data_IF_673367612528
#
_entry.id   IF_673367612528
#
_cell.length_a   1.000
_cell.length_b   1.000
_cell.length_c   1.000
_cell.angle_alpha   90.00
_cell.angle_beta   90.00
_cell.angle_gamma   90.00
#
_symmetry.space_group_name_H-M   'P 1'
#
loop_
_entity.id
_entity.type
_entity.pdbx_description
1 polymer ?
#
# COMPACT_ATOMS: atom_id res chain seq x y z
N UNK A 1 -18.75 -2.14 -52.53
CA UNK A 1 -17.51 -0.91 -52.81
C UNK A 1 -16.83 -1.18 -51.78
N UNK A 2 -16.12 -1.98 -51.53
CA UNK A 2 -15.24 -2.52 -50.88
C UNK A 2 -13.97 -2.77 -51.60
N UNK A 3 -13.68 -2.50 -52.46
CA UNK A 3 -11.78 -2.39 -53.21
C UNK A 3 -11.76 -0.68 -53.84
N UNK A 4 -12.49 0.14 -53.10
CA UNK A 4 -11.78 1.60 -53.76
C UNK A 4 -10.85 2.18 -52.73
N UNK A 5 -10.76 1.83 -51.62
CA UNK A 5 -9.87 2.57 -51.28
C UNK A 5 -8.09 1.57 -50.86
N UNK A 6 -7.54 2.06 -51.08
CA UNK A 6 -5.97 1.36 -51.23
C UNK A 6 -5.67 0.80 -49.89
N UNK A 7 -4.80 -0.58 -50.29
CA UNK A 7 -4.27 -1.00 -48.69
C UNK A 7 -3.78 0.52 -48.40
N UNK A 8 -3.69 0.59 -47.12
CA UNK A 8 -2.66 1.62 -46.14
C UNK A 8 -1.53 0.71 -45.37
N UNK A 9 -0.45 1.52 -45.91
CA UNK A 9 0.97 1.09 -45.48
C UNK A 9 0.62 0.30 -44.28
N UNK A 10 1.16 -0.99 -43.99
CA UNK A 10 1.70 -1.56 -42.82
C UNK A 10 2.10 -0.86 -42.34
N UNK A 11 2.59 0.48 -41.90
CA UNK A 11 3.21 0.81 -40.37
C UNK A 11 1.93 2.12 -40.47
N UNK A 12 1.05 2.86 -41.24
CA UNK A 12 -0.17 3.26 -40.71
C UNK A 12 -1.31 1.98 -40.00
N UNK A 13 -1.32 0.95 -41.16
CA UNK A 13 -2.32 -0.10 -39.93
C UNK A 13 -1.52 -0.37 -38.50
N UNK A 14 -0.21 -1.01 -38.31
CA UNK A 14 0.48 -1.20 -37.45
C UNK A 14 0.22 -0.02 -36.38
N UNK A 15 0.09 1.26 -36.22
CA UNK A 15 0.22 2.36 -35.71
C UNK A 15 -1.54 2.57 -34.84
N UNK A 16 -2.33 2.41 -35.94
CA UNK A 16 -4.03 2.02 -35.70
C UNK A 16 -4.23 1.39 -34.95
N UNK A 17 -3.05 -0.29 -35.19
CA UNK A 17 -3.81 -1.57 -33.79
C UNK A 17 -3.04 -1.00 -32.45
N UNK A 18 -1.78 -0.68 -32.53
CA UNK A 18 -1.34 0.23 -31.29
C UNK A 18 -2.21 1.28 -30.79
N UNK A 19 -2.28 2.23 -31.06
CA UNK A 19 -3.35 3.23 -30.58
C UNK A 19 -4.86 2.39 -30.64
N UNK A 20 -5.08 1.40 -31.07
CA UNK A 20 -6.64 0.85 -30.57
C UNK A 20 -6.72 0.12 -29.46
N UNK A 21 -5.15 -0.82 -29.38
CA UNK A 21 -5.07 -1.25 -28.11
C UNK A 21 -4.75 -0.53 -26.50
N UNK A 22 -4.39 0.51 -27.05
CA UNK A 22 -3.92 1.42 -25.76
C UNK A 22 -5.17 2.20 -25.33
N UNK A 23 -6.00 2.87 -26.61
CA UNK A 23 -7.54 2.73 -25.83
C UNK A 23 -8.50 2.11 -25.34
N UNK A 24 -8.71 0.99 -25.88
CA UNK A 24 -8.61 -0.08 -25.25
C UNK A 24 -8.82 -0.63 -23.89
N UNK A 25 -7.11 -0.55 -23.36
CA UNK A 25 -7.08 -1.08 -22.74
C UNK A 25 -6.94 -0.13 -21.25
N UNK A 26 -7.04 1.38 -21.71
CA UNK A 26 -7.04 2.52 -20.38
C UNK A 26 -8.05 2.23 -19.03
N UNK A 27 -9.42 1.66 -19.19
CA UNK A 27 -10.22 1.41 -18.55
C UNK A 27 -10.10 0.11 -17.81
N UNK A 28 -9.97 -1.07 -18.30
CA UNK A 28 -9.62 -2.31 -17.11
C UNK A 28 -8.03 -2.25 -16.47
N UNK A 29 -6.83 -1.35 -17.10
CA UNK A 29 -5.55 -1.10 -16.83
C UNK A 29 -6.09 -0.53 -15.73
N UNK A 30 -6.48 0.92 -15.39
CA UNK A 30 -6.79 1.91 -14.52
C UNK A 30 -7.67 1.34 -13.54
N UNK A 31 -8.80 0.70 -13.96
CA UNK A 31 -9.70 -0.49 -12.77
C UNK A 31 -8.47 -1.26 -11.61
N UNK A 32 -7.52 -2.07 -12.25
CA UNK A 32 -7.13 -2.96 -11.70
C UNK A 32 -5.89 -2.24 -11.25
N UNK A 33 -5.11 -1.83 -11.98
CA UNK A 33 -3.32 -1.59 -11.69
C UNK A 33 -3.54 0.12 -11.05
N UNK A 34 -3.99 0.72 -11.54
CA UNK A 34 -4.57 2.28 -11.52
C UNK A 34 -2.93 2.85 -12.17
N UNK A 35 -2.95 2.22 -13.49
CA UNK A 35 -1.41 2.47 -14.22
C UNK A 35 -1.24 2.58 -15.44
N UNK A 36 -0.70 3.20 -16.42
CA UNK A 36 -0.55 2.97 -17.83
C UNK A 36 0.76 3.22 -18.17
N UNK A 37 1.29 2.29 -18.81
CA UNK A 37 2.59 2.39 -19.36
C UNK A 37 2.69 3.47 -20.57
N UNK A 38 3.02 4.33 -20.61
CA UNK A 38 2.92 5.08 -21.73
C UNK A 38 3.50 4.84 -22.67
N UNK A 39 4.81 4.51 -22.85
CA UNK A 39 5.87 3.96 -23.71
C UNK A 39 5.37 2.81 -24.02
N UNK A 40 4.50 2.09 -23.88
CA UNK A 40 3.74 0.11 -24.26
C UNK A 40 3.76 0.12 -25.44
N UNK A 41 3.42 1.38 -26.44
CA UNK A 41 3.09 1.48 -27.86
C UNK A 41 4.31 1.15 -28.36
N UNK A 42 5.59 1.87 -28.17
CA UNK A 42 7.06 1.78 -28.60
C UNK A 42 7.86 0.55 -28.27
N UNK A 43 7.64 0.15 -26.69
CA UNK A 43 8.54 -0.97 -26.25
C UNK A 43 7.37 -1.92 -27.48
N UNK A 44 6.23 -2.31 -27.40
CA UNK A 44 5.49 -3.28 -27.80
C UNK A 44 5.94 -3.35 -29.53
N UNK A 45 6.14 -2.05 -30.28
CA UNK A 45 6.37 -1.81 -31.42
C UNK A 45 7.73 -2.67 -32.08
N UNK A 46 8.57 -2.63 -31.12
CA UNK A 46 9.78 -3.10 -31.01
C UNK A 46 9.86 -4.42 -30.55
N UNK A 47 9.47 -4.68 -29.68
CA UNK A 47 10.04 -6.07 -28.59
C UNK A 47 9.00 -7.19 -29.82
N UNK A 48 7.95 -6.97 -29.54
CA UNK A 48 6.66 -8.22 -29.86
C UNK A 48 7.43 -8.52 -31.62
N UNK A 49 8.09 -7.75 -32.12
CA UNK A 49 8.31 -8.46 -33.45
C UNK A 49 9.86 -8.63 -33.25
N UNK A 50 10.66 -8.66 -32.56
CA UNK A 50 12.10 -8.79 -32.21
C UNK A 50 12.01 -10.30 -31.48
N UNK A 51 11.36 -10.29 -30.58
CA UNK A 51 11.10 -12.06 -29.55
C UNK A 51 10.21 -12.51 -30.71
N UNK A 52 9.05 -12.45 -31.35
CA UNK A 52 8.42 -13.22 -32.23
C UNK A 52 8.94 -13.68 -33.44
N UNK A 53 9.99 -13.01 -33.91
CA UNK A 53 10.31 -13.33 -35.57
C UNK A 53 11.63 -13.61 -35.35
N UNK A 54 12.75 -13.40 -33.94
CA UNK A 54 13.96 -13.37 -34.10
C UNK A 54 14.37 -14.66 -32.90
N UNK A 55 14.32 -14.38 -31.61
CA UNK A 55 14.47 -15.08 -30.78
C UNK A 55 13.86 -16.18 -30.69
N UNK A 56 12.34 -16.22 -30.54
CA UNK A 56 11.83 -17.31 -30.29
C UNK A 56 11.94 -18.48 -31.21
N UNK A 57 12.35 -18.39 -32.50
CA UNK A 57 12.43 -18.94 -33.89
C UNK A 57 13.79 -19.54 -33.21
N UNK A 58 15.03 -18.56 -32.94
CA UNK A 58 16.30 -19.12 -32.98
C UNK A 58 16.23 -20.03 -31.38
N UNK A 59 15.92 -19.59 -30.88
CA UNK A 59 15.59 -20.37 -29.50
C UNK A 59 15.23 -21.75 -29.58
N UNK A 60 14.12 -21.93 -30.28
CA UNK A 60 13.58 -22.89 -30.87
C UNK A 60 14.42 -23.94 -31.79
N UNK A 61 15.02 -23.21 -32.69
CA UNK A 61 16.24 -23.64 -33.75
C UNK A 61 17.28 -24.74 -32.64
N UNK A 62 17.58 -23.49 -31.86
CA UNK A 62 18.65 -23.95 -30.74
C UNK A 62 18.23 -25.04 -30.16
N UNK A 63 17.43 -25.82 -30.12
CA UNK A 63 16.65 -26.35 -29.06
C UNK A 63 17.18 -27.88 -29.85
N UNK A 64 17.31 -27.57 -31.38
CA UNK A 64 17.30 -29.10 -32.17
C UNK A 64 19.11 -29.43 -32.21
N UNK A 65 19.14 -30.90 -32.12
CA UNK A 65 20.92 -30.71 -32.15
C UNK A 65 21.30 -30.21 -33.35
N UNK A 66 23.10 -29.98 -32.69
CA UNK A 66 23.12 -29.82 -33.91
C UNK A 66 23.36 -28.26 -34.43
N UNK A 67 22.48 -27.69 -33.69
CA UNK A 67 21.88 -25.87 -34.06
C UNK A 67 22.10 -25.07 -32.08
N UNK A 68 23.32 -25.51 -31.43
CA UNK A 68 23.31 -24.59 -30.39
C UNK A 68 23.93 -23.22 -30.64
N UNK A 69 24.82 -23.05 -31.96
CA UNK A 69 25.01 -21.57 -32.16
C UNK A 69 23.83 -20.62 -32.12
N UNK A 70 22.47 -21.07 -32.36
CA UNK A 70 21.62 -20.23 -32.22
C UNK A 70 20.89 -19.50 -31.00
N UNK A 71 21.35 -20.43 -29.88
CA UNK A 71 21.07 -19.98 -28.55
C UNK A 71 21.63 -18.66 -28.26
N UNK A 72 23.48 -18.59 -28.46
CA UNK A 72 23.84 -17.33 -28.18
C UNK A 72 23.11 -16.16 -29.22
N UNK A 73 22.56 -16.29 -30.31
CA UNK A 73 22.68 -15.30 -31.07
C UNK A 73 20.95 -15.28 -29.98
N UNK A 74 20.45 -15.68 -30.05
CA UNK A 74 18.45 -15.43 -29.22
C UNK A 74 19.39 -14.53 -28.03
N UNK A 75 20.19 -15.05 -27.44
CA UNK A 75 20.45 -14.25 -26.19
C UNK A 75 21.10 -12.82 -26.27
N UNK A 76 22.07 -12.67 -27.38
CA UNK A 76 22.27 -11.34 -27.94
C UNK A 76 21.45 -11.10 -28.41
N UNK A 77 20.03 -11.09 -29.23
CA UNK A 77 19.08 -10.36 -29.54
C UNK A 77 18.14 -10.50 -28.70
N UNK A 78 18.33 -10.59 -27.66
CA UNK A 78 17.29 -10.74 -26.48
C UNK A 78 17.90 -9.49 -25.40
N UNK A 79 19.00 -9.65 -25.48
CA UNK A 79 19.85 -9.24 -24.59
C UNK A 79 19.85 -7.20 -24.84
N UNK A 80 20.15 -7.10 -26.14
CA UNK A 80 19.70 -5.88 -27.03
C UNK A 80 18.47 -5.04 -27.10
N UNK A 81 17.21 -6.29 -26.13
CA UNK A 81 16.10 -6.25 -26.45
C UNK A 81 15.58 -5.31 -24.99
N UNK A 82 16.23 -6.46 -24.02
CA UNK A 82 16.06 -6.17 -22.40
C UNK A 82 16.73 -4.71 -22.29
N UNK A 83 18.05 -4.00 -22.93
CA UNK A 83 18.96 -2.88 -22.82
C UNK A 83 18.03 -1.62 -23.19
N UNK A 84 16.96 -2.28 -24.35
CA UNK A 84 16.43 -0.89 -25.42
C UNK A 84 15.68 -0.53 -23.89
N UNK A 85 14.56 -2.10 -23.78
CA UNK A 85 13.27 -1.56 -22.54
C UNK A 85 13.63 -1.04 -21.11
N UNK A 86 14.92 -1.48 -20.53
CA UNK A 86 15.43 -0.88 -19.60
C UNK A 86 15.91 0.40 -19.53
N UNK A 87 16.21 1.37 -20.92
CA UNK A 87 16.43 2.71 -21.11
C UNK A 87 14.92 3.07 -21.47
N UNK A 88 14.16 3.00 -21.87
CA UNK A 88 12.76 3.03 -21.55
C UNK A 88 12.43 3.31 -20.10
N UNK A 89 12.57 1.79 -19.63
CA UNK A 89 12.08 2.71 -18.22
C UNK A 89 12.50 3.04 -17.27
N UNK A 90 13.68 4.03 -17.45
CA UNK A 90 14.48 5.29 -16.91
C UNK A 90 13.59 6.43 -17.55
N UNK A 91 12.94 6.10 -18.16
CA UNK A 91 12.39 8.08 -18.78
C UNK A 91 11.39 8.59 -17.76
N UNK A 92 11.34 9.47 -17.53
CA UNK A 92 10.61 10.13 -16.81
C UNK A 92 9.06 10.14 -17.77
N UNK A 93 8.00 9.52 -16.74
CA UNK A 93 6.73 8.96 -17.26
C UNK A 93 6.74 7.60 -17.94
N UNK A 94 7.54 6.85 -17.70
CA UNK A 94 7.29 5.81 -18.68
C UNK A 94 5.71 5.01 -18.10
N UNK A 95 5.71 4.66 -16.31
CA UNK A 95 4.52 4.76 -16.01
C UNK A 95 4.22 5.87 -15.71
N UNK A 96 2.94 6.43 -16.30
CA UNK A 96 1.73 6.61 -15.43
C UNK A 96 0.49 6.55 -14.39
N UNK A 97 0.31 7.01 -13.56
CA UNK A 97 -0.08 6.45 -12.37
C UNK A 97 -1.45 7.24 -11.58
N UNK A 98 -2.22 7.04 -11.04
CA UNK A 98 -3.33 7.78 -11.01
C UNK A 98 -4.13 6.77 -9.66
N UNK A 99 -5.28 7.58 -9.35
CA UNK A 99 -5.89 7.02 -8.12
C UNK A 99 -7.00 6.15 -8.57
N UNK A 100 -7.78 5.12 -8.18
CA UNK A 100 -8.87 4.08 -8.74
C UNK A 100 -10.02 4.76 -9.04
N UNK A 101 -10.43 4.54 -9.91
CA UNK A 101 -11.65 5.30 -10.58
C UNK A 101 -12.63 4.97 -10.01
N UNK A 102 -13.61 5.65 -9.84
CA UNK A 102 -14.61 5.33 -9.13
C UNK A 102 -15.93 4.33 -10.10
N UNK A 103 -16.51 3.10 -9.77
CA UNK A 103 -16.99 2.13 -10.81
C UNK A 103 -17.80 2.49 -11.82
N UNK A 104 -18.55 3.72 -11.42
CA UNK A 104 -19.62 3.93 -12.70
C UNK A 104 -18.90 4.58 -13.60
N UNK A 105 -17.40 5.14 -13.40
CA UNK A 105 -16.26 6.14 -14.02
C UNK A 105 -15.72 5.37 -15.07
N UNK A 106 -15.60 3.88 -15.02
CA UNK A 106 -14.92 2.46 -15.40
C UNK A 106 -15.78 2.51 -16.31
N UNK A 107 -17.30 2.10 -15.83
CA UNK A 107 -18.11 1.90 -17.08
C UNK A 107 -18.17 2.39 -18.27
N UNK A 108 -18.34 4.06 -17.91
CA UNK A 108 -18.44 5.00 -18.88
C UNK A 108 -17.32 5.17 -19.86
N UNK A 109 -16.12 4.75 -19.54
CA UNK A 109 -14.83 4.69 -20.30
C UNK A 109 -15.00 3.85 -21.25
N UNK A 110 -15.75 2.64 -20.48
CA UNK A 110 -15.64 1.34 -21.12
C UNK A 110 -16.33 1.92 -22.49
N UNK A 111 -17.43 2.44 -22.24
CA UNK A 111 -18.42 2.66 -23.54
C UNK A 111 -17.65 3.91 -24.18
N UNK A 112 -17.13 4.92 -23.56
CA UNK A 112 -16.15 5.78 -24.18
C UNK A 112 -15.27 4.90 -25.11
N UNK A 113 -14.48 4.24 -24.68
CA UNK A 113 -13.42 3.36 -25.36
C UNK A 113 -13.99 2.26 -26.76
N UNK A 114 -15.26 2.01 -26.48
CA UNK A 114 -15.60 1.22 -27.59
C UNK A 114 -15.95 1.95 -27.95
N UNK A 115 -16.98 3.65 -28.46
CA UNK A 115 -17.73 4.58 -28.87
C UNK A 115 -15.98 4.59 -29.75
N UNK A 116 -15.12 5.50 -29.25
CA UNK A 116 -13.97 5.56 -29.98
C UNK A 116 -13.41 4.77 -31.28
N UNK A 117 -13.41 3.41 -30.43
CA UNK A 117 -13.10 2.77 -31.52
C UNK A 117 -13.98 1.74 -32.70
N UNK A 118 -15.29 2.47 -32.36
CA UNK A 118 -16.44 1.85 -33.45
C UNK A 118 -15.74 2.24 -35.16
N UNK A 119 -16.69 1.27 -35.83
CA UNK A 119 -16.47 1.19 -37.06
C UNK A 119 -15.87 2.66 -37.92
N UNK A 120 -15.38 2.75 -39.39
CA UNK A 120 -15.36 3.98 -40.07
C UNK A 120 -17.02 4.47 -40.63
N UNK A 121 -17.26 5.27 -39.89
CA UNK A 121 -18.66 6.11 -40.39
C UNK A 121 -19.92 6.50 -39.45
N UNK A 122 -19.52 5.51 -38.23
CA UNK A 122 -20.09 6.06 -37.00
C UNK A 122 -20.01 7.30 -36.33
N UNK A 123 -21.09 8.70 -36.49
CA UNK A 123 -21.01 9.98 -35.85
C UNK A 123 -20.04 10.12 -34.76
N UNK A 124 -19.42 10.93 -34.66
CA UNK A 124 -19.16 12.17 -33.56
C UNK A 124 -17.87 11.08 -32.65
N UNK A 125 -17.21 10.30 -33.51
CA UNK A 125 -16.30 9.35 -32.69
C UNK A 125 -15.75 9.71 -31.56
N UNK A 126 -15.31 11.05 -31.81
CA UNK A 126 -14.05 11.51 -30.96
C UNK A 126 -15.09 11.93 -29.33
N UNK A 127 -16.14 12.09 -29.79
CA UNK A 127 -17.68 12.09 -28.19
C UNK A 127 -17.32 11.19 -27.31
N UNK A 128 -16.77 10.08 -27.66
CA UNK A 128 -16.19 9.07 -26.45
C UNK A 128 -15.33 9.82 -25.79
N UNK A 129 -14.48 10.50 -26.15
CA UNK A 129 -13.66 10.67 -25.25
C UNK A 129 -13.93 11.55 -23.95
N UNK A 130 -15.82 11.96 -23.94
CA UNK A 130 -16.01 12.98 -22.44
C UNK A 130 -16.51 11.99 -21.85
N UNK A 131 -16.82 10.54 -22.22
CA UNK A 131 -16.90 9.32 -21.49
C UNK A 131 -15.96 8.78 -20.66
N UNK A 132 -14.81 8.76 -21.06
CA UNK A 132 -13.53 8.85 -20.60
C UNK A 132 -13.24 10.21 -19.62
N UNK A 133 -13.63 10.39 -19.44
CA UNK A 133 -12.82 11.86 -18.95
C UNK A 133 -13.26 11.82 -17.17
N UNK A 134 -14.31 11.13 -16.84
CA UNK A 134 -15.02 10.95 -15.60
C UNK A 134 -13.79 10.15 -14.82
N UNK A 135 -13.39 9.13 -15.57
CA UNK A 135 -12.34 8.34 -14.70
C UNK A 135 -10.80 8.99 -14.18
N UNK A 136 -10.76 9.99 -15.18
CA UNK A 136 -9.55 10.98 -14.82
C UNK A 136 -9.31 11.91 -13.62
N UNK A 137 -11.06 12.62 -13.81
CA UNK A 137 -11.33 13.84 -13.39
C UNK A 137 -11.94 13.77 -11.84
N UNK A 138 -12.48 12.73 -11.57
CA UNK A 138 -13.34 12.54 -10.51
C UNK A 138 -12.15 11.75 -9.30
N UNK A 139 -11.71 12.38 -8.21
CA UNK A 139 -10.37 12.28 -7.19
C UNK A 139 -11.19 11.47 -5.94
N UNK A 140 -10.74 11.01 -5.13
CA UNK A 140 -11.21 10.43 -4.25
C UNK A 140 -11.67 11.03 -3.15
N UNK A 141 -12.64 11.03 -2.26
CA UNK A 141 -12.74 11.96 -1.06
C UNK A 141 -11.81 11.98 -0.27
N UNK A 142 -11.57 13.35 0.31
CA UNK A 142 -10.37 13.31 1.51
C UNK A 142 -11.21 13.60 2.54
N UNK A 143 -10.79 13.12 3.82
CA UNK A 143 -11.92 13.54 5.25
C UNK A 143 -11.77 14.84 5.07
N UNK A 144 -12.91 15.65 5.68
CA UNK A 144 -12.93 17.17 6.38
C UNK A 144 -11.97 17.36 6.96
N UNK A 145 -12.10 18.87 7.51
CA UNK A 145 -11.25 19.54 8.82
C UNK A 145 -11.96 19.09 10.33
N UNK A 146 -10.61 18.58 10.96
CA UNK A 146 -11.17 18.31 12.13
C UNK A 146 -11.44 16.46 11.84
N UNK A 147 -11.26 15.99 10.91
CA UNK A 147 -11.82 14.62 10.92
C UNK A 147 -10.05 13.55 10.61
N UNK A 148 -10.09 12.25 10.64
CA UNK A 148 -9.22 11.35 9.99
C UNK A 148 -9.74 10.46 9.21
N UNK A 149 -9.49 9.79 8.15
CA UNK A 149 -9.21 8.49 7.99
C UNK A 149 -8.32 7.58 8.40
N UNK A 150 -8.56 6.52 8.87
CA UNK A 150 -7.40 5.60 8.97
C UNK A 150 -7.62 3.93 8.57
N UNK A 151 -6.23 3.97 7.90
CA UNK A 151 -6.53 2.29 7.72
C UNK A 151 -5.53 1.36 8.03
N UNK A 152 -5.83 0.46 8.89
CA UNK A 152 -4.97 -0.48 9.39
C UNK A 152 -5.10 -1.42 8.53
N UNK A 153 -3.49 -2.05 7.24
CA UNK A 153 -3.98 -2.59 6.58
C UNK A 153 -3.59 -4.11 6.96
N UNK A 154 -4.29 -5.12 6.23
CA UNK A 154 -3.99 -6.79 6.43
C UNK A 154 -2.95 -6.76 5.55
N UNK A 155 -1.59 -6.54 6.29
CA UNK A 155 -0.54 -7.40 5.35
C UNK A 155 -0.15 -8.92 5.55
N UNK A 156 -0.81 -9.20 6.50
CA UNK A 156 -0.12 -10.62 6.67
C UNK A 156 0.28 -10.16 8.23
N UNK A 157 1.22 -11.15 8.91
CA UNK A 157 2.20 -11.05 10.08
C UNK A 157 2.74 -9.53 9.72
N UNK A 158 2.42 -8.63 10.81
CA UNK A 158 3.16 -7.26 10.84
C UNK A 158 2.25 -6.43 11.08
N UNK A 159 2.30 -5.03 10.60
CA UNK A 159 2.22 -4.07 10.71
C UNK A 159 1.92 -2.68 9.96
N UNK A 160 0.95 -2.33 9.31
CA UNK A 160 1.04 -1.17 8.89
C UNK A 160 -0.49 -0.31 8.88
N UNK A 161 -0.25 1.14 9.10
CA UNK A 161 -1.08 1.73 9.29
C UNK A 161 -1.23 3.23 8.71
N UNK A 162 -2.01 3.27 7.98
CA UNK A 162 -2.11 5.09 7.26
C UNK A 162 -2.96 5.92 8.21
N UNK A 163 -2.90 7.07 8.15
CA UNK A 163 -3.72 8.08 8.85
C UNK A 163 -3.65 9.22 7.83
N UNK A 164 -4.88 9.26 6.86
CA UNK A 164 -5.22 10.65 6.26
C UNK A 164 -5.85 11.70 6.65
N UNK A 165 -5.40 12.65 6.98
CA UNK A 165 -6.52 14.68 7.28
C UNK A 165 -7.16 14.42 5.82
N UNK A 166 -7.46 15.97 5.93
CA UNK A 166 -7.68 16.59 4.98
C UNK A 166 -6.22 17.16 4.08
N UNK A 167 -5.32 17.15 4.35
CA UNK A 167 -4.04 17.64 3.71
C UNK A 167 -2.98 16.98 3.75
N UNK A 168 -2.95 16.31 4.72
CA UNK A 168 -1.51 15.67 5.30
C UNK A 168 -1.76 14.01 5.29
N UNK A 169 -0.60 13.45 5.00
CA UNK A 169 -0.64 11.71 4.94
C UNK A 169 0.62 11.16 5.95
N UNK A 170 0.40 10.36 7.39
CA UNK A 170 1.06 9.72 8.27
C UNK A 170 1.16 7.98 7.78
N UNK A 171 2.24 7.65 7.74
CA UNK A 171 2.03 5.94 7.42
C UNK A 171 3.17 5.41 8.86
N UNK A 172 2.45 4.72 9.62
CA UNK A 172 2.95 4.15 10.70
C UNK A 172 3.25 2.67 10.26
N UNK A 173 4.89 2.55 10.09
CA UNK A 173 5.37 1.05 9.78
C UNK A 173 5.00 0.62 8.52
N UNK A 174 5.61 0.01 7.87
CA UNK A 174 5.50 -0.61 6.29
C UNK A 174 5.08 -2.04 6.29
N UNK A 175 4.58 -2.73 6.82
CA UNK A 175 4.45 -4.24 7.07
C UNK A 175 5.50 -4.60 6.89
N UNK A 176 5.37 -6.62 6.31
CA UNK A 176 6.47 -7.53 6.17
C UNK A 176 6.86 -7.11 4.65
N UNK A 177 8.42 -7.79 5.05
CA UNK A 177 9.26 -8.43 3.63
C UNK A 177 8.51 -9.91 3.43
N UNK A 178 8.46 -10.56 1.75
CA UNK A 178 7.80 -11.49 1.79
C UNK A 178 8.86 -12.30 0.92
N UNK A 179 9.83 -11.92 -0.01
CA UNK A 179 10.79 -11.98 -0.66
C UNK A 179 11.37 -10.65 -1.13
N UNK A 180 12.69 -11.08 -1.51
CA UNK A 180 13.50 -10.06 -2.24
C UNK A 180 13.09 -8.85 -3.30
N UNK A 181 12.10 -9.70 -3.93
CA UNK A 181 11.36 -8.41 -4.96
C UNK A 181 9.81 -8.11 -4.55
N UNK A 182 9.26 -8.52 -3.75
CA UNK A 182 7.92 -8.67 -3.27
C UNK A 182 7.49 -8.23 -2.08
N UNK A 183 7.33 -7.32 -1.88
CA UNK A 183 7.11 -6.72 -0.24
C UNK A 183 5.83 -5.85 0.15
N UNK A 184 5.08 -5.73 1.15
CA UNK A 184 4.15 -5.48 1.46
C UNK A 184 3.33 -3.54 0.89
N UNK A 185 4.84 -2.90 0.78
CA UNK A 185 5.42 -2.21 0.26
C UNK A 185 4.46 -1.84 -1.14
N UNK A 186 5.53 -2.49 -1.93
CA UNK A 186 5.11 -2.71 -3.53
C UNK A 186 3.06 -3.18 -3.55
N UNK A 187 3.12 -4.64 -3.22
CA UNK A 187 2.07 -5.26 -2.98
C UNK A 187 0.73 -4.97 -2.29
N UNK A 188 0.42 -4.13 -1.48
CA UNK A 188 -0.32 -3.77 -0.89
C UNK A 188 -0.44 -2.53 -0.75
N UNK A 189 0.22 -1.82 0.28
CA UNK A 189 0.57 -0.27 0.73
C UNK A 189 0.26 0.59 -0.86
N UNK A 190 1.55 0.79 -1.43
CA UNK A 190 1.54 1.74 -2.32
C UNK A 190 0.44 1.54 -3.63
N UNK A 191 -0.15 0.36 -3.96
CA UNK A 191 -1.66 0.42 -4.72
C UNK A 191 -2.81 0.99 -3.66
N UNK A 192 -2.76 0.63 -2.57
CA UNK A 192 -3.79 0.76 -1.60
C UNK A 192 -3.94 2.62 -1.21
N UNK A 193 -2.78 3.10 -1.02
CA UNK A 193 -2.46 4.45 -0.91
C UNK A 193 -3.23 5.37 -2.38
N UNK A 194 -2.06 4.60 -3.47
CA UNK A 194 -2.76 5.41 -4.59
C UNK A 194 -4.25 5.54 -4.80
N UNK A 195 -4.69 4.41 -4.87
CA UNK A 195 -6.03 3.87 -4.85
C UNK A 195 -6.96 5.52 -3.75
N UNK A 196 -6.26 5.53 -2.54
CA UNK A 196 -7.37 5.93 -1.75
C UNK A 196 -6.39 7.75 -2.64
N UNK A 197 -6.15 7.92 -3.54
CA UNK A 197 -5.66 9.36 -4.14
C UNK A 197 -4.50 10.21 -3.36
N UNK A 198 -3.71 8.79 -2.78
CA UNK A 198 -2.62 9.31 -2.07
C UNK A 198 -1.31 9.35 -2.90
N UNK A 199 -0.83 10.60 -3.01
CA UNK A 199 0.55 10.59 -3.91
C UNK A 199 1.48 11.50 -3.29
N UNK A 200 1.63 11.75 -1.75
CA UNK A 200 3.06 11.82 -1.22
C UNK A 200 2.71 11.60 0.44
N UNK A 201 3.90 11.43 1.38
CA UNK A 201 3.80 10.85 2.33
C UNK A 201 4.27 11.94 3.27
N UNK A 202 3.36 12.78 4.07
CA UNK A 202 4.08 13.63 4.70
C UNK A 202 4.46 13.14 6.23
N UNK A 203 4.42 12.47 6.19
CA UNK A 203 5.55 11.54 7.64
C UNK A 203 5.20 10.70 7.12
N UNK A 204 6.52 9.51 7.59
CA UNK A 204 6.57 8.35 8.18
C UNK A 204 7.39 7.50 9.39
N UNK A 205 6.73 6.70 10.37
CA UNK A 205 7.10 6.45 11.79
C UNK A 205 7.31 5.06 11.32
N UNK A 206 8.48 4.69 11.78
CA UNK A 206 9.51 3.70 11.87
C UNK A 206 9.18 2.87 13.12
N UNK A 207 8.50 2.26 13.86
CA UNK A 207 8.18 1.87 15.10
C UNK A 207 9.32 0.98 15.72
N UNK A 208 9.99 0.25 14.79
CA UNK A 208 11.11 -0.21 15.63
C UNK A 208 11.84 -1.21 14.02
N UNK A 209 12.98 -2.09 14.32
CA UNK A 209 13.68 -2.40 13.10
C UNK A 209 13.33 -3.83 12.56
N UNK A 210 12.34 -4.13 13.27
CA UNK A 210 11.64 -6.01 12.65
C UNK A 210 11.18 -5.83 11.21
N UNK A 211 11.56 -6.90 10.49
CA UNK A 211 11.07 -7.31 9.41
C UNK A 211 9.57 -6.85 8.98
N UNK A 212 8.65 -7.28 10.04
CA UNK A 212 7.14 -7.33 9.71
C UNK A 212 6.67 -5.93 10.07
N UNK A 213 7.52 -4.71 10.15
CA UNK A 213 7.06 -3.47 10.45
C UNK A 213 8.23 -2.53 9.38
N UNK A 214 9.36 -2.75 8.87
CA UNK A 214 9.53 -1.97 8.28
C UNK A 214 10.39 -2.76 6.62
N UNK A 215 10.00 -3.96 6.61
CA UNK A 215 10.07 -4.65 5.49
C UNK A 215 9.89 -4.03 3.90
N UNK A 216 8.68 -3.56 4.01
CA UNK A 216 7.68 -2.71 3.01
C UNK A 216 8.81 -1.36 2.62
N UNK A 217 9.60 -0.65 3.54
CA UNK A 217 10.42 0.90 3.01
C UNK A 217 10.91 0.92 2.13
N UNK A 218 11.48 0.35 1.60
CA UNK A 218 12.43 0.52 0.20
C UNK A 218 11.32 1.14 -0.89
N UNK A 219 10.43 -0.32 -1.29
CA UNK A 219 9.02 0.03 -2.06
C UNK A 219 8.64 1.33 -1.91
N UNK A 220 8.02 1.21 -0.68
CA UNK A 220 7.10 2.71 -0.41
C UNK A 220 8.06 4.05 -0.52
N UNK A 221 9.60 4.35 -0.24
CA UNK A 221 10.14 5.21 -0.40
C UNK A 221 10.08 5.58 -1.39
N UNK A 222 10.54 4.58 -2.53
CA UNK A 222 10.55 4.77 -3.86
C UNK A 222 9.29 4.90 -4.92
N UNK A 223 8.22 4.67 -4.21
CA UNK A 223 6.72 5.18 -4.71
C UNK A 223 6.93 6.76 -4.22
N UNK A 224 6.82 7.18 -2.92
CA UNK A 224 6.29 7.89 -2.09
C UNK A 224 7.35 8.55 -1.06
N UNK A 225 7.89 9.39 -1.74
CA UNK A 225 9.19 10.09 -0.95
C UNK A 225 8.76 10.75 -0.05
N UNK A 226 8.69 10.77 1.61
CA UNK A 226 8.18 11.14 2.89
C UNK A 226 9.02 12.47 2.75
N UNK A 227 8.02 13.74 3.64
CA UNK A 227 8.73 15.10 4.34
C UNK A 227 9.94 14.76 5.53
N UNK A 228 9.29 13.41 6.30
CA UNK A 228 10.09 13.00 7.16
C UNK A 228 9.60 11.60 7.69
N UNK A 229 11.06 11.17 8.37
CA UNK A 229 11.20 10.02 8.61
C UNK A 229 11.30 10.07 10.58
N UNK A 230 10.29 9.35 11.18
CA UNK A 230 10.32 8.94 12.88
C UNK A 230 10.69 7.43 12.59
N UNK A 231 11.73 7.02 13.80
CA UNK A 231 11.82 6.00 13.83
C UNK A 231 12.49 5.64 15.58
N UNK A 232 12.57 4.52 15.91
CA UNK A 232 13.46 4.64 17.01
C UNK A 232 14.88 3.62 16.65
N UNK A 233 14.92 3.06 15.05
CA UNK A 233 15.96 2.32 14.81
C UNK A 233 17.15 3.11 14.60
N UNK A 234 18.67 2.43 14.75
CA UNK A 234 19.84 3.66 14.57
C UNK A 234 19.48 4.25 13.43
N UNK A 235 20.61 5.22 13.85
CA UNK A 235 20.07 6.15 12.96
C UNK A 235 21.40 6.21 11.71
N UNK A 236 22.29 4.53 11.78
CA UNK A 236 22.99 4.29 10.41
C UNK A 236 22.38 3.22 9.74
N UNK A 237 20.97 2.93 9.84
CA UNK A 237 20.45 2.08 9.33
C UNK A 237 19.57 2.22 7.94
N UNK A 238 20.12 1.11 7.32
CA UNK A 238 20.58 1.03 5.64
C UNK A 238 19.42 1.49 5.24
N UNK A 239 17.86 1.26 5.78
CA UNK A 239 16.81 1.76 5.26
C UNK A 239 16.53 3.60 5.59
N UNK A 240 17.44 4.80 6.08
CA UNK A 240 17.45 5.54 6.25
C UNK A 240 18.05 6.01 5.67
N UNK A 241 18.68 5.35 5.14
CA UNK A 241 20.21 6.29 3.99
C UNK A 241 18.99 7.01 3.05
N UNK A 242 19.89 8.25 2.32
CA UNK A 242 19.07 8.87 1.45
C UNK A 242 17.82 9.53 2.11
N UNK A 243 17.60 9.40 3.35
CA UNK A 243 15.76 10.73 3.59
C UNK A 243 16.36 12.23 4.12
N UNK A 244 15.14 12.51 3.39
CA UNK A 244 15.04 14.24 3.77
C UNK A 244 15.61 14.90 5.47
N UNK A 245 14.81 14.25 5.68
CA UNK A 245 14.84 14.37 7.24
C UNK A 245 14.14 13.18 8.24
N UNK A 246 15.51 13.14 9.28
CA UNK A 246 15.47 11.35 10.07
C UNK A 246 15.39 11.99 11.40
N UNK A 247 14.36 11.85 12.08
CA UNK A 247 14.05 11.87 13.16
C UNK A 247 13.76 10.71 13.88
N UNK A 248 14.99 10.85 15.81
CA UNK A 248 14.35 9.87 16.67
C UNK A 248 12.56 9.95 17.32
N UNK A 249 11.78 9.02 17.30
CA UNK A 249 10.93 8.70 18.16
C UNK A 249 11.18 9.55 19.66
N UNK A 250 10.46 10.37 20.46
CA UNK A 250 10.80 10.50 21.21
C UNK A 250 9.86 10.59 22.28
N UNK A 251 9.18 10.70 23.84
CA UNK A 251 8.52 10.31 24.56
C UNK A 251 7.98 12.30 24.78
N UNK A 252 6.81 12.50 24.20
CA UNK A 252 6.42 14.34 24.34
C UNK A 252 6.72 14.86 23.40
N UNK A 253 6.85 14.43 22.14
CA UNK A 253 6.73 14.87 20.58
C UNK A 253 5.22 14.97 20.30
N UNK A 254 4.80 16.15 20.12
CA UNK A 254 3.85 16.30 19.92
C UNK A 254 3.54 17.13 18.52
N UNK A 255 2.48 16.81 17.21
CA UNK A 255 2.23 17.55 16.05
C UNK A 255 0.64 17.58 16.49
N UNK A 256 0.12 18.38 15.32
CA UNK A 256 -1.46 18.98 14.99
C UNK A 256 -1.41 19.14 13.60
N UNK A 257 -2.34 18.09 12.99
CA UNK A 257 -2.71 18.43 11.93
C UNK A 257 -4.53 18.48 11.15
N UNK A 258 -4.31 19.43 10.84
CA UNK A 258 -6.05 20.03 10.62
C UNK A 258 -6.72 19.34 11.93
N UNK A 259 -6.68 19.96 13.15
CA UNK A 259 -7.53 19.02 14.19
C UNK A 259 -6.86 17.87 14.51
N UNK A 260 -6.90 17.18 13.99
CA UNK A 260 -6.44 16.05 14.65
C UNK A 260 -4.45 15.90 15.70
N UNK A 261 -4.63 15.84 16.55
CA UNK A 261 -3.25 15.61 17.16
C UNK A 261 -2.74 14.20 17.32
N UNK A 262 -1.57 14.48 16.95
CA UNK A 262 -0.38 12.94 17.41
C UNK A 262 0.62 13.38 18.18
N UNK A 263 0.87 12.19 18.54
CA UNK A 263 1.27 12.18 20.48
C UNK A 263 2.69 10.99 19.95
N UNK A 264 3.56 10.58 20.48
CA UNK A 264 4.71 10.37 20.80
C UNK A 264 5.23 9.64 22.34
N UNK A 265 4.47 8.42 22.84
CA UNK A 265 4.70 8.10 23.91
C UNK A 265 5.46 7.56 24.66
N UNK A 266 6.24 7.11 23.78
CA UNK A 266 7.34 5.92 23.88
C UNK A 266 8.12 5.99 22.55
N UNK A 267 9.76 5.47 22.50
CA UNK A 267 10.71 5.93 23.53
C UNK A 267 10.53 7.08 24.29
N UNK A 268 11.02 6.80 25.90
CA UNK A 268 11.34 7.83 26.65
C UNK A 268 12.79 7.92 26.66
N UNK A 269 13.56 8.88 27.00
CA UNK A 269 14.90 9.31 26.43
C UNK A 269 15.47 7.58 27.46
N UNK A 270 15.49 7.85 28.39
CA UNK A 270 16.30 6.59 29.46
C UNK A 270 16.48 5.32 29.04
N UNK A 271 15.21 5.18 27.72
CA UNK A 271 15.28 3.98 26.84
C UNK A 271 16.46 3.65 25.78
N UNK A 272 17.15 5.10 25.56
CA UNK A 272 18.34 4.49 24.29
C UNK A 272 19.58 3.98 25.52
N UNK A 273 19.84 3.83 26.61
CA UNK A 273 21.08 3.42 27.39
C UNK A 273 21.17 2.39 27.78
N UNK A 274 20.09 1.42 27.63
CA UNK A 274 20.18 0.19 27.94
C UNK A 274 19.98 -0.76 26.95
N UNK A 275 20.99 -1.81 26.86
CA UNK A 275 20.47 -3.07 26.23
C UNK A 275 19.12 -3.23 25.89
N UNK A 276 17.99 -2.81 25.85
CA UNK A 276 16.42 -3.57 25.58
C UNK A 276 16.39 -4.07 24.50
N UNK A 277 15.43 -5.28 24.70
CA UNK A 277 15.01 -6.14 23.35
C UNK A 277 14.48 -4.92 22.43
N UNK A 278 14.68 -4.87 21.01
CA UNK A 278 14.54 -3.97 19.68
C UNK A 278 12.80 -3.63 20.20
N UNK A 279 12.36 -4.65 19.98
CA UNK A 279 10.74 -4.63 20.74
C UNK A 279 10.10 -3.57 21.90
N UNK A 280 10.94 -3.28 22.59
CA UNK A 280 11.16 -2.54 23.58
C UNK A 280 11.68 -1.02 23.45
N UNK A 281 11.80 -0.93 22.21
CA UNK A 281 12.11 0.62 21.97
C UNK A 281 10.89 1.09 20.53
N UNK A 282 10.11 0.18 20.61
CA UNK A 282 8.67 0.12 19.55
C UNK A 282 8.34 2.19 19.60
N UNK A 283 8.35 2.74 18.90
CA UNK A 283 7.51 3.98 18.88
C UNK A 283 5.89 3.08 19.16
N UNK A 284 5.77 4.54 20.10
CA UNK A 284 3.94 4.39 20.82
C UNK A 284 3.43 5.37 20.08
N UNK A 285 2.08 5.38 19.36
CA UNK A 285 1.89 6.96 18.80
C UNK A 285 0.23 6.81 19.01
N UNK A 286 -0.31 8.09 19.34
CA UNK A 286 -1.12 8.20 20.17
C UNK A 286 -1.97 9.00 19.51
N UNK A 287 -2.86 8.75 18.13
CA UNK A 287 -3.54 9.67 17.47
C UNK A 287 -4.82 10.11 18.33
N UNK A 288 -5.63 11.62 18.52
CA UNK A 288 -6.56 12.33 18.95
C UNK A 288 -7.57 13.20 18.31
N UNK A 289 -9.04 13.09 18.55
CA UNK A 289 -9.78 14.09 17.81
C UNK A 289 -10.62 14.33 19.15
N UNK A 290 -11.05 15.43 19.87
CA UNK A 290 -11.42 15.49 20.76
C UNK A 290 -11.41 14.30 22.19
N UNK A 291 -12.11 13.68 22.62
CA UNK A 291 -11.88 12.70 23.35
C UNK A 291 -11.77 11.20 22.80
N UNK A 292 -11.86 11.00 21.50
CA UNK A 292 -11.26 9.86 20.84
C UNK A 292 -9.94 9.72 20.92
N UNK A 293 -9.40 8.78 21.24
CA UNK A 293 -8.60 8.06 20.41
C UNK A 293 -7.51 6.35 20.44
N UNK A 294 -7.32 6.58 19.13
CA UNK A 294 -6.50 5.54 18.37
C UNK A 294 -4.68 5.41 19.22
N UNK A 295 -4.34 4.27 19.74
CA UNK A 295 -3.42 3.60 20.15
C UNK A 295 -2.71 2.72 19.43
N UNK A 296 -1.78 3.37 18.76
CA UNK A 296 -0.73 2.46 17.76
C UNK A 296 0.62 1.95 18.64
N UNK A 297 0.76 1.03 18.87
CA UNK A 297 1.72 0.40 19.64
C UNK A 297 2.84 -0.10 19.58
N UNK A 298 2.99 -0.66 18.01
CA UNK A 298 3.85 -1.57 17.27
C UNK A 298 4.25 -2.82 18.26
N UNK A 299 5.60 -3.16 18.91
CA UNK A 299 5.63 -4.39 19.29
C UNK A 299 5.95 -4.04 20.96
N UNK A 300 6.06 -3.09 21.65
CA UNK A 300 5.97 -2.92 22.90
C UNK A 300 5.67 -4.12 23.55
N UNK A 301 6.48 -4.53 24.56
CA UNK A 301 6.07 -5.57 25.76
C UNK A 301 6.05 -5.51 26.99
N UNK A 302 5.69 -6.10 27.78
CA UNK A 302 5.42 -5.70 29.75
C UNK A 302 6.49 -4.36 29.98
N UNK A 303 7.71 -4.49 29.95
CA UNK A 303 8.36 -3.49 30.43
C UNK A 303 8.37 -2.32 29.75
N UNK A 304 8.18 -1.99 28.37
CA UNK A 304 7.52 -0.79 27.91
C UNK A 304 5.94 -0.41 28.19
N UNK A 305 5.19 -1.17 28.59
CA UNK A 305 3.56 -1.33 29.26
C UNK A 305 3.75 -0.53 30.53
N UNK A 306 4.98 -1.59 31.57
CA UNK A 306 4.73 -0.91 32.55
C UNK A 306 5.43 0.96 33.21
N UNK A 307 6.61 1.18 31.83
CA UNK A 307 6.77 2.70 31.70
C UNK A 307 5.39 3.53 31.26
N UNK A 308 5.00 3.03 30.41
CA UNK A 308 3.54 3.94 30.05
C UNK A 308 2.63 3.74 31.03
N UNK A 309 2.35 3.15 31.65
CA UNK A 309 1.20 2.90 32.96
C UNK A 309 1.90 3.76 34.01
N UNK A 310 3.51 4.17 34.55
CA UNK A 310 3.72 4.99 34.88
C UNK A 310 3.92 6.28 34.71
N UNK A 311 4.26 6.75 33.32
CA UNK A 311 4.50 8.11 32.96
C UNK A 311 3.43 8.65 32.21
N UNK A 312 2.66 8.02 31.85
CA UNK A 312 1.26 8.45 31.02
C UNK A 312 -0.34 8.08 31.15
N UNK A 313 -0.23 7.59 32.67
CA UNK A 313 -1.87 6.86 32.87
C UNK A 313 -2.53 7.61 31.99
N UNK A 314 -2.80 8.97 32.29
CA UNK A 314 -4.30 9.74 32.00
C UNK A 314 -4.10 9.18 30.26
N UNK A 315 -3.51 9.40 29.25
CA UNK A 315 -2.84 9.38 27.91
C UNK A 315 -3.39 7.92 27.11
N UNK A 316 -3.35 6.80 27.93
CA UNK A 316 -3.52 5.63 27.75
C UNK A 316 -5.16 5.24 27.41
N UNK A 317 -5.92 5.75 27.77
CA UNK A 317 -6.84 5.04 28.07
C UNK A 317 -7.57 5.51 26.20
N UNK A 318 -7.86 4.12 25.66
CA UNK A 318 -8.22 4.65 23.87
C UNK A 318 -9.13 3.73 23.42
N UNK A 319 -10.34 4.80 22.53
CA UNK A 319 -11.06 3.98 21.35
C UNK A 319 -11.15 2.82 20.96
N UNK A 320 -9.63 2.96 20.09
CA UNK A 320 -9.31 2.01 19.52
C UNK A 320 -7.95 1.88 20.09
N UNK A 321 -7.38 0.22 20.23
CA UNK A 321 -5.92 -0.29 20.47
C UNK A 321 -5.63 -1.08 19.32
N UNK A 322 -4.24 -0.58 18.17
CA UNK A 322 -3.85 -1.88 17.91
C UNK A 322 -3.24 -2.26 18.61
N UNK A 323 -3.49 -3.59 18.78
CA UNK A 323 -2.81 -4.89 20.21
C UNK A 323 -1.13 -4.63 20.17
N UNK A 324 -0.46 -4.59 20.95
CA UNK A 324 0.84 -4.63 20.96
C UNK A 324 1.40 -6.32 20.64
N UNK A 325 2.22 -5.99 19.91
CA UNK A 325 3.27 -7.01 19.47
C UNK A 325 1.98 -8.21 18.77
N UNK A 326 1.52 -7.53 17.86
CA UNK A 326 0.39 -8.71 17.09
C UNK A 326 -0.38 -9.12 18.30
N UNK A 327 -0.36 -9.39 19.36
CA UNK A 327 -1.24 -10.24 20.63
C UNK A 327 -0.25 -11.37 21.21
N UNK A 328 1.13 -11.27 21.06
CA UNK A 328 1.82 -11.78 21.57
C UNK A 328 1.78 -12.05 23.50
N UNK A 329 1.91 -13.34 23.63
CA UNK A 329 1.81 -13.17 25.33
C UNK A 329 2.67 -12.68 25.81
N UNK A 330 3.97 -11.90 25.20
CA UNK A 330 4.91 -10.99 25.65
C UNK A 330 3.97 -9.52 26.28
N UNK A 331 2.96 -9.47 25.70
CA UNK A 331 2.79 -8.43 25.93
C UNK A 331 1.18 -8.09 26.52
N UNK A 332 0.52 -7.43 26.85
CA UNK A 332 -1.05 -7.19 26.79
C UNK A 332 -1.13 -7.45 28.13
N UNK A 333 -0.29 -7.01 29.23
CA UNK A 333 -0.65 -7.12 30.69
C UNK A 333 -1.83 -7.14 30.91
N UNK A 334 -2.41 -7.75 32.31
CA UNK A 334 -3.13 -6.79 32.69
C UNK A 334 -3.66 -5.52 33.20
N UNK A 335 -2.38 -5.24 33.57
CA UNK A 335 -2.35 -3.72 34.49
C UNK A 335 -2.97 -2.98 33.07
N UNK A 336 -2.06 -3.06 31.66
CA UNK A 336 -1.87 -2.50 30.38
C UNK A 336 -3.04 -2.44 30.04
N UNK A 337 -3.78 -3.31 29.63
CA UNK A 337 -5.42 -3.52 29.25
C UNK A 337 -6.22 -3.01 29.95
N UNK A 338 -5.86 -3.07 31.59
CA UNK A 338 -7.10 -2.16 32.07
C UNK A 338 -6.92 -0.77 31.91
N UNK A 339 -5.80 -0.10 31.98
CA UNK A 339 -5.59 1.16 32.01
C UNK A 339 -6.06 1.91 30.74
N UNK A 340 -5.89 1.30 29.70
CA UNK A 340 -6.30 1.57 28.48
C UNK A 340 -7.74 1.25 27.99
N UNK A 341 -8.08 0.47 28.36
CA UNK A 341 -9.59 -0.32 28.60
C UNK A 341 -10.30 0.21 26.79
N UNK A 342 -9.96 -0.35 26.59
CA UNK A 342 -10.37 -0.12 24.96
C UNK A 342 -11.92 -0.55 24.53
N UNK A 343 -12.42 -0.13 23.98
CA UNK A 343 -14.04 -0.53 23.10
C UNK A 343 -13.74 -1.20 21.44
N UNK A 344 -12.13 -1.13 21.81
CA UNK A 344 -12.10 -2.09 19.53
C UNK A 344 -10.60 -2.15 20.29
N UNK A 345 -10.68 -3.60 19.83
CA UNK A 345 -8.64 -4.08 19.47
C UNK A 345 -8.65 -4.74 18.54
N UNK A 346 -7.81 -3.97 17.52
CA UNK A 346 -7.21 -5.05 16.21
C UNK A 346 -5.97 -5.83 16.77
N UNK A 347 -6.31 -6.83 15.98
CA UNK A 347 -4.93 -7.61 16.03
C UNK A 347 -3.90 -7.86 14.42
N UNK A 348 -3.26 -7.48 14.10
CA UNK A 348 -2.30 -7.26 12.96
C UNK A 348 -1.88 -8.61 13.05
N UNK A 349 -2.56 -9.98 12.83
CA UNK A 349 -1.82 -11.25 12.30
C UNK A 349 -1.88 -11.82 11.35
N UNK A 350 -1.19 -12.60 11.03
CA UNK A 350 -1.33 -13.43 9.26
C UNK A 350 -2.26 -14.62 9.83
N UNK A 351 -2.63 -15.09 8.81
CA UNK A 351 -3.29 -16.31 8.55
C UNK A 351 -2.75 -17.67 8.91
N UNK A 352 -2.95 -18.34 10.02
CA UNK A 352 -1.83 -19.24 10.95
C UNK A 352 -0.71 -19.14 10.57
N UNK A 353 -0.05 -17.92 10.99
CA UNK A 353 1.52 -17.35 11.44
C UNK A 353 1.58 -18.45 12.37
N UNK A 354 3.04 -18.81 12.20
CA UNK A 354 3.74 -19.40 13.09
C UNK A 354 3.88 -19.11 14.47
N UNK A 355 3.59 -18.01 14.78
CA UNK A 355 3.93 -17.57 16.06
C UNK A 355 2.25 -17.84 17.13
N UNK A 356 1.38 -18.03 16.31
CA UNK A 356 0.27 -18.30 16.41
C UNK A 356 -0.41 -17.05 17.21
N UNK A 357 -0.11 -16.17 17.30
CA UNK A 357 -0.81 -14.84 17.45
C UNK A 357 -2.51 -14.62 16.90
N UNK A 358 -3.13 -13.74 17.73
CA UNK A 358 -3.03 -13.19 19.03
C UNK A 358 -2.75 -14.58 19.48
N UNK A 359 -2.27 -14.59 20.71
CA UNK A 359 -2.46 -15.54 22.04
C UNK A 359 -3.84 -15.79 22.53
N UNK A 360 -4.35 -16.89 22.91
CA UNK A 360 -5.81 -17.32 23.70
C UNK A 360 -5.90 -16.63 24.98
N UNK A 361 -4.46 -17.05 25.29
CA UNK A 361 -4.47 -16.12 26.71
C UNK A 361 -4.77 -14.13 26.89
N UNK A 362 -3.94 -13.98 25.59
CA UNK A 362 -4.39 -11.99 25.40
C UNK A 362 -5.98 -11.74 24.83
N UNK A 363 -6.21 -12.29 23.48
CA UNK A 363 -7.68 -12.57 23.38
C UNK A 363 -8.45 -12.90 24.65
N UNK A 364 -8.80 -13.62 25.61
CA UNK A 364 -9.36 -13.77 26.65
C UNK A 364 -9.04 -12.32 27.80
N UNK A 365 -7.90 -11.81 27.69
CA UNK A 365 -7.60 -10.86 28.56
C UNK A 365 -8.60 -9.37 28.14
N UNK A 366 -8.44 -8.84 26.64
CA UNK A 366 -9.25 -7.98 26.03
C UNK A 366 -10.82 -7.98 26.29
N UNK A 367 -10.99 -9.94 26.05
CA UNK A 367 -12.78 -10.00 25.91
C UNK A 367 -13.40 -9.67 27.59
N UNK A 368 -12.68 -10.22 27.96
CA UNK A 368 -12.93 -9.70 29.75
C UNK A 368 -13.23 -8.65 30.23
N UNK A 369 -12.36 -7.42 29.51
CA UNK A 369 -12.92 -6.03 29.45
C UNK A 369 -13.92 -5.47 28.89
N UNK A 370 -14.47 -6.41 27.77
CA UNK A 370 -15.72 -6.04 26.65
C UNK A 370 -15.23 -5.46 25.55
N UNK A 371 -13.78 -5.64 25.24
CA UNK A 371 -13.61 -5.07 24.32
C UNK A 371 -14.31 -5.92 22.72
N UNK A 372 -14.36 -4.78 21.60
CA UNK A 372 -14.45 -5.66 20.62
C UNK A 372 -13.31 -6.12 19.80
N UNK A 373 -13.18 -7.20 19.21
CA UNK A 373 -11.99 -8.17 19.16
C UNK A 373 -11.96 -8.11 17.55
N UNK A 374 -10.97 -7.46 16.38
CA UNK A 374 -10.66 -7.54 15.38
C UNK A 374 -9.35 -8.09 15.10
N UNK A 375 -9.50 -8.86 14.09
CA UNK A 375 -8.03 -9.72 13.34
C UNK A 375 -8.51 -8.91 11.78
N UNK A 376 -7.33 -8.77 11.37
CA UNK A 376 -6.49 -8.32 10.38
C UNK A 376 -6.97 -9.61 9.29
N UNK A 377 -6.19 -10.69 9.29
CA UNK A 377 -6.23 -11.88 8.82
C UNK A 377 -8.03 -12.26 8.38
N UNK A 378 -9.10 -12.16 9.35
CA UNK A 378 -10.02 -12.41 9.38
C UNK A 378 -10.95 -11.55 9.01
N UNK A 379 -10.66 -10.36 9.08
CA UNK A 379 -11.99 -9.27 9.19
C UNK A 379 -11.37 -8.30 7.39
N UNK A 380 -10.33 -8.77 7.05
CA UNK A 380 -9.10 -7.91 6.08
C UNK A 380 -9.05 -6.86 6.64
N UNK A 381 -8.19 -5.27 5.83
CA UNK A 381 -8.18 -4.21 5.93
C UNK A 381 -9.40 -3.41 6.97
N UNK A 382 -9.02 -2.94 8.43
CA UNK A 382 -9.92 -2.18 8.91
C UNK A 382 -9.78 -0.52 8.83
N UNK A 383 -10.72 -0.19 7.84
CA UNK A 383 -10.72 1.54 7.52
C UNK A 383 -11.78 1.76 8.56
N UNK A 384 -11.35 3.16 9.32
CA UNK A 384 -11.80 3.80 10.57
C UNK A 384 -11.93 5.62 10.00
N UNK A 385 -13.20 5.57 10.24
CA UNK A 385 -13.38 7.40 9.89
C UNK A 385 -13.79 7.74 11.03
N UNK A 386 -12.99 8.97 11.71
CA UNK A 386 -12.80 9.50 13.26
C UNK A 386 -13.20 10.85 12.97
N UNK A 387 -14.25 11.46 13.47
CA UNK A 387 -14.00 12.62 13.93
C UNK A 387 -14.29 13.07 15.33
N UNK A 388 -15.20 14.86 15.83
CA UNK A 388 -15.35 14.84 17.30
C UNK A 388 -16.75 14.41 17.87
N UNK A 389 -17.58 13.84 16.83
CA UNK A 389 -18.74 13.41 16.79
C UNK A 389 -19.15 12.22 16.69
N UNK A 390 -18.09 11.83 15.62
CA UNK A 390 -18.69 10.05 14.88
C UNK A 390 -17.35 9.40 15.41
N UNK A 391 -17.28 8.07 15.28
CA UNK A 391 -16.33 7.07 15.23
C UNK A 391 -16.82 6.21 14.14
N UNK A 392 -16.62 5.58 13.22
CA UNK A 392 -16.97 5.12 12.24
C UNK A 392 -15.91 3.54 12.05
N UNK A 393 -15.71 2.18 12.43
CA UNK A 393 -15.33 1.41 11.96
C UNK A 393 -15.84 0.41 10.65
N UNK A 394 -15.16 0.21 9.58
CA UNK A 394 -15.49 -0.95 8.62
C UNK A 394 -14.35 -2.22 8.57
N UNK A 395 -15.03 -3.58 8.70
CA UNK A 395 -14.02 -4.58 8.25
C UNK A 395 -14.13 -4.54 6.65
N UNK A 396 -13.23 -4.77 6.13
CA UNK A 396 -12.84 -4.41 4.72
C UNK A 396 -13.55 -5.86 3.52
N UNK A 397 -13.22 -7.00 4.64
CA UNK A 397 -13.63 -8.31 4.33
C UNK A 397 -15.18 -8.57 4.32
N UNK A 398 -15.42 -8.27 5.68
CA UNK A 398 -17.03 -8.15 5.89
C UNK A 398 -17.88 -7.44 5.08
N UNK A 399 -17.82 -6.13 4.35
CA UNK A 399 -18.35 -4.83 3.96
C UNK A 399 -18.04 -5.31 2.01
N UNK A 400 -16.94 -5.64 1.56
CA UNK A 400 -16.12 -5.70 0.44
C UNK A 400 -16.23 -7.32 0.51
N UNK A 401 -17.08 -7.90 0.32
CA UNK A 401 -17.10 -9.61 0.35
C UNK A 401 -16.72 -9.87 -1.26
N UNK A 402 -16.20 -10.75 -1.40
CA UNK A 402 -16.23 -11.39 -3.13
C UNK A 402 -16.22 -12.83 -2.81
N UNK A 403 -16.76 -13.55 -3.61
CA UNK A 403 -17.26 -14.92 -3.86
C UNK A 403 -15.78 -15.60 -3.52
N UNK A 404 -14.75 -15.64 -3.47
CA UNK A 404 -13.49 -15.79 -3.43
C UNK A 404 -12.67 -15.59 -1.76
N UNK A 405 -13.42 -14.74 -1.29
CA UNK A 405 -13.30 -14.37 0.42
C UNK A 405 -13.61 -15.43 0.97
N UNK A 406 -12.91 -16.22 1.65
CA UNK A 406 -12.92 -17.30 2.45
C UNK A 406 -13.15 -16.61 4.20
N UNK A 407 -13.92 -17.12 4.68
CA UNK A 407 -14.14 -16.62 6.21
C UNK A 407 -13.58 -18.07 6.90
N UNK A 408 -12.11 -17.16 7.52
CA UNK A 408 -11.10 -18.56 8.39
C UNK A 408 -12.44 -19.07 9.46
N UNK A 409 -12.53 -20.42 9.96
CA UNK A 409 -13.03 -20.69 10.85
C UNK A 409 -12.91 -20.16 12.16
N UNK A 410 -13.90 -20.65 12.72
CA UNK A 410 -13.41 -20.13 14.32
C UNK A 410 -12.13 -20.45 15.39
#
# INVERSE_FOLDING_TARGET
TANRLGQPHWLKTYGKVQWAMMVGLIPPLLALFQQLSLISPVANALAIPLVSFVVVPLTLLGALPLFDWALPLAHWALALCMDFLQWLDRLPLAVWTQHAPPDWSIALGVLGAAWILAPHGFPLRALGAILLLPMFLVTPEKPAPDSARILIFDVGQGLAVAVQTAQHTLLFDTGPDFSGEADSGNRILVPVLRAMGIARLDGLILSHGDLDHVGGTASVREALVPDWIKTSMAADHPLLAGASSVRPCRDGDVWQWEGVTFEILHPGATSASRKQHDNDQSCVLRISIGTRHILLTGDIERASEARLLKQHPDKLPATLLVAPHHGSKSSSTHAFVFAVAPQQVVFTSGYRNRFHHPHPTVVARYARQGAELLRSDRDGAILIEMNKEDFSLEPWRRTHRRYWTHIAPE
#
